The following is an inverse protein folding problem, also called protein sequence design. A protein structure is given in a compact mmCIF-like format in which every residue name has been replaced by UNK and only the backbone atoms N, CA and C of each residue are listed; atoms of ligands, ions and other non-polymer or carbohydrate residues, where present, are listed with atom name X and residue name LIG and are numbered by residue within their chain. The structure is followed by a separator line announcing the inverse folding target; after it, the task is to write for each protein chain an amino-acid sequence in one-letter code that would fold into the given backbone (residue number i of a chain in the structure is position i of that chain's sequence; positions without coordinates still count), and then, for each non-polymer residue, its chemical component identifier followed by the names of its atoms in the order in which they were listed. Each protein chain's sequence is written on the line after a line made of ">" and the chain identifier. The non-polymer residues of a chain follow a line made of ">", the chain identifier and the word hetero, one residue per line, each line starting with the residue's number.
data_IF_313754079997
#
_entry.id   IF_313754079997
#
_cell.length_a   1.000
_cell.length_b   1.000
_cell.length_c   1.000
_cell.angle_alpha   90.00
_cell.angle_beta   90.00
_cell.angle_gamma   90.00
#
_symmetry.space_group_name_H-M   'P 1'
#
loop_
_entity.id
_entity.type
_entity.pdbx_description
1 polymer ?
#
# COMPACT_ATOMS: atom_id res chain seq x y z
N UNK A 1 69.44 11.89 -17.60
CA UNK A 1 67.92 10.76 -16.40
C UNK A 1 66.98 11.38 -16.28
N UNK A 2 66.12 11.43 -16.56
CA UNK A 2 64.70 10.44 -15.62
C UNK A 2 64.91 10.79 -14.29
N UNK A 3 63.64 11.30 -13.92
CA UNK A 3 63.05 10.80 -12.92
C UNK A 3 61.60 11.54 -12.62
N UNK A 4 60.43 10.74 -13.28
CA UNK A 4 59.14 11.25 -13.52
C UNK A 4 58.34 11.16 -12.29
N UNK A 5 58.19 11.97 -11.05
CA UNK A 5 57.68 11.99 -9.87
C UNK A 5 56.07 11.73 -10.37
N UNK A 6 55.50 10.43 -10.48
CA UNK A 6 53.73 10.47 -10.40
C UNK A 6 53.09 10.70 -8.99
N UNK A 7 52.33 11.98 -9.47
CA UNK A 7 51.72 12.20 -8.11
C UNK A 7 50.11 10.67 -8.77
N UNK A 8 50.87 9.97 -7.26
CA UNK A 8 49.48 9.21 -7.17
C UNK A 8 48.76 9.82 -6.48
N UNK A 9 47.34 10.40 -6.81
CA UNK A 9 46.16 10.68 -6.39
C UNK A 9 45.66 9.55 -5.85
N UNK A 10 45.90 9.24 -4.29
CA UNK A 10 44.83 8.30 -3.40
C UNK A 10 43.24 8.53 -3.60
N UNK A 11 42.55 8.22 -4.65
CA UNK A 11 41.57 8.03 -4.51
C UNK A 11 40.90 7.57 -3.14
N UNK A 12 40.45 8.19 -1.95
CA UNK A 12 39.73 7.49 -0.93
C UNK A 12 38.31 7.44 -1.40
N UNK A 13 37.69 6.22 -1.84
CA UNK A 13 36.35 5.96 -1.55
C UNK A 13 35.69 6.85 -0.72
N UNK A 14 34.89 7.96 -0.96
CA UNK A 14 34.38 8.50 -0.30
C UNK A 14 32.71 7.01 0.14
N UNK A 15 33.17 6.76 0.91
CA UNK A 15 32.14 5.57 1.68
C UNK A 15 30.89 6.84 2.10
N UNK A 16 30.04 6.90 1.14
CA UNK A 16 28.70 7.72 1.58
C UNK A 16 28.45 6.29 2.44
N UNK A 17 28.32 6.64 3.88
CA UNK A 17 27.27 5.93 4.84
C UNK A 17 26.44 6.88 4.54
N UNK A 18 25.34 6.31 3.49
CA UNK A 18 24.15 6.95 3.75
C UNK A 18 23.46 5.95 4.84
N UNK A 19 23.56 6.88 6.06
CA UNK A 19 22.81 6.84 7.01
C UNK A 19 21.23 6.24 6.41
N UNK A 20 20.54 5.76 7.28
CA UNK A 20 19.10 5.26 7.12
C UNK A 20 18.37 6.36 7.72
N UNK A 21 18.01 7.95 6.87
CA UNK A 21 17.90 8.54 7.06
C UNK A 21 15.80 7.96 7.73
N UNK A 22 16.20 7.99 9.27
CA UNK A 22 14.73 7.20 9.60
C UNK A 22 13.92 8.14 9.27
N UNK A 23 12.96 8.57 8.11
CA UNK A 23 11.81 9.28 8.21
C UNK A 23 10.83 8.87 8.18
N UNK A 24 10.18 9.33 9.47
CA UNK A 24 8.91 8.35 10.01
C UNK A 24 8.02 7.71 8.87
N UNK A 25 7.92 6.90 8.71
CA UNK A 25 7.12 6.37 7.68
C UNK A 25 5.50 6.86 8.10
N UNK A 26 5.13 7.64 6.93
CA UNK A 26 3.76 8.24 7.20
C UNK A 26 3.08 6.88 7.26
N UNK A 27 2.33 7.04 8.26
CA UNK A 27 1.25 6.57 8.63
C UNK A 27 -0.07 6.27 7.71
N UNK A 28 -0.02 5.23 6.88
CA UNK A 28 -1.38 5.13 5.90
C UNK A 28 -2.87 5.94 6.60
N UNK A 29 -3.13 6.50 5.73
CA UNK A 29 -4.83 6.94 6.69
C UNK A 29 -5.39 5.53 7.28
N UNK A 30 -5.87 4.83 6.66
CA UNK A 30 -6.45 3.62 7.00
C UNK A 30 -6.10 2.88 8.13
N UNK A 31 -4.87 3.13 8.30
CA UNK A 31 -4.47 2.69 9.66
C UNK A 31 -4.77 3.45 10.72
N UNK A 32 -4.94 5.37 10.55
CA UNK A 32 -5.34 5.82 11.60
C UNK A 32 -6.89 5.26 11.98
N UNK A 33 -7.71 5.07 10.89
CA UNK A 33 -9.33 4.49 11.31
C UNK A 33 -9.25 2.88 11.49
N UNK A 34 -8.48 2.34 11.60
CA UNK A 34 -8.45 0.84 12.16
C UNK A 34 -8.26 1.20 13.60
N UNK A 35 -7.12 1.77 13.44
CA UNK A 35 -6.67 2.25 15.04
C UNK A 35 -7.80 2.74 16.03
N UNK A 36 -8.48 3.39 15.52
CA UNK A 36 -9.72 4.05 16.38
C UNK A 36 -10.81 3.84 16.09
N UNK A 37 -10.93 2.78 15.22
CA UNK A 37 -12.58 1.97 15.39
C UNK A 37 -12.49 0.38 16.03
N UNK A 38 -11.17 -0.08 16.40
CA UNK A 38 -10.66 -1.19 17.18
C UNK A 38 -10.29 -0.61 18.31
N UNK A 39 -10.95 -1.75 19.38
CA UNK A 39 -10.58 -1.73 20.84
C UNK A 39 -9.35 -2.18 21.04
N UNK A 40 -8.63 -1.06 21.53
CA UNK A 40 -7.43 -1.89 22.38
C UNK A 40 -7.74 -2.68 23.50
N UNK A 41 -8.69 -3.06 24.15
CA UNK A 41 -8.86 -3.75 25.12
C UNK A 41 -9.26 -4.91 24.46
N UNK A 42 -9.65 -5.59 23.41
CA UNK A 42 -9.76 -7.12 22.92
C UNK A 42 -8.04 -7.21 23.04
N UNK A 43 -8.37 -8.68 22.97
CA UNK A 43 -6.86 -9.99 22.93
C UNK A 43 -6.05 -9.40 21.77
N UNK A 44 -4.66 -10.03 21.68
CA UNK A 44 -3.84 -9.69 20.65
C UNK A 44 -4.56 -10.16 19.15
N UNK A 45 -4.56 -11.16 19.13
CA UNK A 45 -5.56 -11.77 17.73
C UNK A 45 -6.82 -10.89 17.80
N UNK A 46 -7.88 -10.99 18.60
CA UNK A 46 -9.15 -9.98 18.17
C UNK A 46 -8.81 -8.57 18.00
N UNK A 47 -7.64 -7.67 17.88
CA UNK A 47 -7.96 -6.67 17.59
C UNK A 47 -6.70 -6.66 16.66
N UNK A 48 -5.99 -7.88 16.11
CA UNK A 48 -5.31 -7.81 14.52
C UNK A 48 -6.56 -7.85 13.63
N UNK A 49 -7.47 -9.05 13.52
CA UNK A 49 -8.79 -9.38 13.22
C UNK A 49 -9.36 -8.23 13.02
N UNK A 50 -9.85 -7.73 13.89
CA UNK A 50 -10.36 -5.88 14.11
C UNK A 50 -10.09 -4.79 12.59
N UNK A 51 -8.38 -5.07 13.30
CA UNK A 51 -7.58 -3.89 11.66
C UNK A 51 -7.73 -4.83 10.70
N UNK A 52 -7.66 -5.50 10.48
CA UNK A 52 -7.87 -6.29 9.19
C UNK A 52 -9.40 -6.58 8.60
N UNK A 53 -10.22 -6.75 8.82
CA UNK A 53 -11.55 -6.56 8.91
C UNK A 53 -12.24 -4.74 8.11
N UNK A 54 -11.32 -3.86 9.25
CA UNK A 54 -11.54 -2.52 9.02
C UNK A 54 -11.38 -2.23 7.60
N UNK A 55 -9.72 -2.41 7.45
CA UNK A 55 -8.92 -2.31 6.14
C UNK A 55 -8.86 -2.81 5.34
N UNK A 56 -9.79 -4.09 5.07
CA UNK A 56 -10.67 -4.59 4.03
C UNK A 56 -11.63 -3.96 3.92
N UNK A 57 -12.48 -3.68 4.60
CA UNK A 57 -13.52 -2.74 4.19
C UNK A 57 -13.62 -1.87 3.70
N UNK A 58 -12.63 -1.01 4.56
CA UNK A 58 -12.03 0.58 3.76
C UNK A 58 -11.67 0.29 2.60
N UNK A 59 -10.76 -0.59 1.99
CA UNK A 59 -10.71 -0.96 0.72
C UNK A 59 -11.44 -1.18 -0.32
N UNK A 60 -12.51 -2.37 -0.01
CA UNK A 60 -13.78 -2.42 -0.54
C UNK A 60 -14.42 -1.32 -1.19
N UNK A 61 -14.83 -0.50 0.27
CA UNK A 61 -15.84 0.87 0.15
C UNK A 61 -14.91 2.08 -1.24
N UNK A 62 -13.72 1.71 -0.97
CA UNK A 62 -13.04 2.26 -2.14
C UNK A 62 -13.16 2.12 -3.41
N UNK A 63 -13.41 0.46 -3.47
CA UNK A 63 -13.52 0.21 -5.06
C UNK A 63 -14.84 0.19 -5.71
N UNK A 64 -15.67 -0.27 -4.42
CA UNK A 64 -17.21 0.24 -4.88
C UNK A 64 -17.23 1.76 -5.46
N UNK A 65 -17.17 2.49 -4.05
CA UNK A 65 -17.12 3.99 -5.51
C UNK A 65 -16.41 3.97 -6.36
N UNK A 66 -15.34 3.65 -6.71
CA UNK A 66 -14.68 3.17 -7.95
C UNK A 66 -15.66 2.62 -9.02
N UNK A 67 -16.07 1.85 -8.96
CA UNK A 67 -17.26 0.78 -10.18
C UNK A 67 -18.17 1.68 -10.25
N UNK A 68 -18.90 2.36 -9.13
CA UNK A 68 -20.06 3.68 -9.37
C UNK A 68 -19.53 4.56 -10.56
N UNK A 69 -18.00 5.15 -10.39
CA UNK A 69 -17.86 6.15 -11.12
C UNK A 69 -17.22 5.88 -12.45
N UNK A 70 -16.68 4.88 -12.98
CA UNK A 70 -16.25 4.41 -14.38
C UNK A 70 -17.09 3.60 -14.68
N UNK A 71 -18.15 2.73 -13.91
CA UNK A 71 -19.04 1.47 -14.42
C UNK A 71 -20.51 2.41 -14.98
N UNK A 72 -20.91 3.01 -14.29
CA UNK A 72 -22.04 4.07 -14.53
C UNK A 72 -21.58 5.49 -15.38
N UNK A 73 -20.32 5.94 -15.61
CA UNK A 73 -20.10 6.95 -16.19
C UNK A 73 -20.26 6.86 -17.41
N UNK A 74 -21.19 8.20 -18.44
CA UNK A 74 -21.82 8.45 -19.81
C UNK A 74 -20.60 8.94 -20.74
N UNK A 75 -19.85 9.39 -19.94
CA UNK A 75 -18.29 10.21 -20.50
C UNK A 75 -17.38 8.67 -21.15
N UNK A 76 -17.03 7.93 -20.73
CA UNK A 76 -16.39 6.67 -20.92
C UNK A 76 -16.82 6.15 -22.48
N UNK A 77 -16.10 5.81 -23.33
CA UNK A 77 -16.44 4.94 -24.51
C UNK A 77 -16.34 3.53 -23.74
N UNK A 78 -17.34 2.67 -24.61
CA UNK A 78 -17.25 1.50 -24.05
C UNK A 78 -16.72 0.46 -23.31
N UNK A 79 -15.67 0.50 -24.30
CA UNK A 79 -14.72 -0.37 -24.68
C UNK A 79 -13.89 -0.25 -23.12
N UNK A 80 -13.53 1.09 -22.96
CA UNK A 80 -12.64 1.04 -21.78
C UNK A 80 -13.58 1.50 -20.26
N UNK A 81 -14.58 1.49 -20.57
CA UNK A 81 -15.82 1.07 -19.83
C UNK A 81 -15.31 -0.65 -19.39
N UNK A 82 -15.54 -1.33 -20.09
CA UNK A 82 -15.96 -2.28 -19.86
C UNK A 82 -14.81 -3.08 -19.09
N UNK A 83 -13.56 -2.54 -19.99
CA UNK A 83 -12.01 -3.19 -18.80
C UNK A 83 -11.97 -2.52 -17.89
N UNK A 84 -11.85 -1.13 -17.01
CA UNK A 84 -12.31 -0.52 -16.24
C UNK A 84 -12.57 -1.59 -15.02
N UNK A 85 -14.17 -1.92 -15.14
CA UNK A 85 -15.14 -2.66 -14.25
C UNK A 85 -14.70 -3.72 -14.33
N UNK A 86 -14.37 -4.75 -15.42
CA UNK A 86 -13.52 -6.24 -15.13
C UNK A 86 -12.71 -6.09 -13.91
N UNK A 87 -11.49 -5.27 -14.14
CA UNK A 87 -10.18 -4.92 -13.49
C UNK A 87 -11.30 -4.60 -11.96
N UNK A 88 -12.14 -3.51 -11.47
CA UNK A 88 -12.22 -3.43 -10.67
C UNK A 88 -13.29 -4.59 -9.83
N UNK A 89 -14.34 -4.94 -10.97
CA UNK A 89 -15.05 -6.52 -10.06
C UNK A 89 -13.89 -7.65 -9.69
N UNK A 90 -12.66 -7.76 -10.65
CA UNK A 90 -11.84 -9.00 -9.78
C UNK A 90 -10.75 -8.34 -8.29
N UNK A 91 -11.01 -6.96 -8.20
CA UNK A 91 -10.00 -6.69 -7.45
C UNK A 91 -11.24 -6.65 -6.39
N UNK A 92 -12.58 -6.26 -6.54
CA UNK A 92 -13.50 -6.54 -5.14
C UNK A 92 -13.63 -7.70 -4.88
N UNK A 93 -13.25 -8.94 -5.44
CA UNK A 93 -13.61 -10.20 -5.06
C UNK A 93 -12.51 -11.00 -4.40
N UNK A 94 -11.21 -10.33 -4.79
CA UNK A 94 -10.60 -10.80 -4.03
C UNK A 94 -10.44 -10.32 -2.48
N UNK A 95 -10.44 -9.14 -2.63
CA UNK A 95 -11.00 -8.30 -1.47
C UNK A 95 -11.81 -9.56 -0.57
N UNK A 96 -12.45 -10.12 -1.05
CA UNK A 96 -13.89 -10.63 -0.53
C UNK A 96 -13.53 -12.05 0.14
N UNK A 97 -12.76 -12.16 -0.82
CA UNK A 97 -12.22 -13.51 -0.06
C UNK A 97 -10.89 -13.17 0.98
N UNK A 98 -10.20 -12.44 0.55
CA UNK A 98 -9.11 -12.01 2.00
C UNK A 98 -10.00 -11.97 3.17
N UNK A 99 -10.91 -11.29 2.90
CA UNK A 99 -11.83 -10.66 4.23
C UNK A 99 -12.49 -12.16 4.88
N UNK A 100 -13.08 -12.94 4.39
CA UNK A 100 -13.75 -13.95 4.46
C UNK A 100 -12.39 -15.02 5.31
N UNK A 101 -11.40 -15.18 5.13
CA UNK A 101 -10.04 -15.94 5.39
C UNK A 101 -10.15 -15.14 6.72
N UNK A 102 -10.41 -14.22 7.42
CA UNK A 102 -9.94 -13.33 8.55
C UNK A 102 -11.28 -13.46 9.25
N UNK A 103 -12.29 -13.98 9.10
CA UNK A 103 -13.27 -14.76 9.75
C UNK A 103 -13.33 -15.89 10.18
N UNK A 104 -12.59 -16.62 9.46
CA UNK A 104 -12.34 -18.43 9.42
C UNK A 104 -11.17 -18.80 10.16
N UNK A 105 -10.03 -18.24 10.26
CA UNK A 105 -9.02 -18.15 11.07
C UNK A 105 -9.17 -17.87 12.88
#
# INVERSE_FOLDING_TARGET
>A
MKLIAATLAMSVPAFSLSMPIDEPMAVPAIARVSEAVCNRNYSGDEYITCIKLVDSSLVKAYWAGKMNVFCQSKFNDQLTKEKQCSTIMMISDALDEMSRQYLEE
#
